data_IF_740967238888
#
_entry.id   IF_740967238888
#
_cell.length_a   1.000
_cell.length_b   1.000
_cell.length_c   1.000
_cell.angle_alpha   90.00
_cell.angle_beta   90.00
_cell.angle_gamma   90.00
#
_symmetry.space_group_name_H-M   'P 1'
#
loop_
_entity.id
_entity.type
_entity.pdbx_description
1 polymer ?
#
# COMPACT_ATOMS: atom_id res chain seq x y z
N UNK A 1 -46.84 -52.41 54.24
CA UNK A 1 -45.73 -52.70 53.72
C UNK A 1 -45.88 -50.57 52.99
N UNK A 2 -44.99 -50.46 54.27
CA UNK A 2 -44.63 -48.99 53.44
C UNK A 2 -43.77 -48.89 52.64
N UNK A 3 -43.68 -48.32 51.17
CA UNK A 3 -42.58 -48.20 50.76
C UNK A 3 -42.13 -47.00 50.74
N UNK A 4 -40.86 -46.61 51.29
CA UNK A 4 -39.99 -45.52 51.10
C UNK A 4 -39.20 -45.10 49.69
N UNK A 5 -40.04 -43.68 49.89
CA UNK A 5 -40.19 -42.87 47.93
C UNK A 5 -38.47 -42.57 48.73
N UNK A 6 -37.44 -43.00 48.12
CA UNK A 6 -36.23 -42.45 48.08
C UNK A 6 -36.26 -40.60 47.48
N UNK A 7 -35.17 -40.31 49.34
CA UNK A 7 -35.01 -39.06 48.75
C UNK A 7 -34.20 -38.81 47.42
N UNK A 8 -35.00 -38.24 46.29
CA UNK A 8 -34.00 -37.72 44.90
C UNK A 8 -33.22 -36.52 45.75
N UNK A 9 -31.83 -36.73 45.54
CA UNK A 9 -30.88 -35.83 46.31
C UNK A 9 -31.39 -34.65 45.00
N UNK A 10 -31.40 -33.50 45.56
CA UNK A 10 -31.57 -32.38 44.46
C UNK A 10 -30.16 -32.24 44.29
N UNK A 11 -29.98 -31.99 42.81
CA UNK A 11 -28.33 -32.01 42.25
C UNK A 11 -28.26 -30.77 43.42
N UNK A 12 -26.67 -30.94 44.01
CA UNK A 12 -25.91 -29.25 44.41
C UNK A 12 -25.44 -28.95 43.35
N UNK A 13 -26.41 -27.70 43.19
CA UNK A 13 -25.86 -26.89 42.09
C UNK A 13 -24.33 -26.60 41.55
N UNK A 14 -24.35 -27.14 40.95
CA UNK A 14 -22.73 -26.84 40.10
C UNK A 14 -22.71 -25.20 39.84
N UNK A 15 -22.41 -25.10 41.11
CA UNK A 15 -21.54 -23.40 40.99
C UNK A 15 -20.31 -23.45 40.00
N UNK A 16 -20.80 -23.61 38.88
CA UNK A 16 -19.38 -23.32 37.83
C UNK A 16 -18.60 -21.78 38.13
N UNK A 17 -17.61 -22.38 39.01
CA UNK A 17 -16.92 -21.42 39.50
C UNK A 17 -16.31 -21.26 37.78
N UNK A 18 -16.61 -19.89 37.89
CA UNK A 18 -16.26 -19.34 36.25
C UNK A 18 -14.28 -19.78 36.47
N UNK A 19 -13.89 -20.09 35.89
CA UNK A 19 -12.48 -20.51 35.23
C UNK A 19 -12.09 -19.17 34.50
N UNK A 20 -11.33 -18.64 35.02
CA UNK A 20 -10.77 -16.90 34.99
C UNK A 20 -9.58 -17.23 34.00
N UNK A 21 -8.81 -17.96 34.79
CA UNK A 21 -7.57 -18.93 33.56
C UNK A 21 -7.62 -18.85 32.70
N UNK A 22 -8.89 -20.02 32.29
CA UNK A 22 -9.74 -19.75 30.93
C UNK A 22 -10.14 -18.64 30.00
N UNK A 23 -10.73 -18.26 30.89
CA UNK A 23 -11.13 -16.55 30.29
C UNK A 23 -9.90 -15.54 29.52
N UNK A 24 -8.99 -16.00 30.80
CA UNK A 24 -7.52 -15.05 30.48
C UNK A 24 -6.89 -15.80 28.92
N UNK A 25 -6.77 -16.86 29.48
CA UNK A 25 -5.95 -17.57 27.88
C UNK A 25 -7.04 -17.25 26.68
N UNK A 26 -8.05 -17.24 26.74
CA UNK A 26 -9.13 -16.90 24.81
C UNK A 26 -8.87 -15.39 24.97
N UNK A 27 -8.70 -14.89 25.67
CA UNK A 27 -8.40 -13.18 25.97
C UNK A 27 -7.16 -13.11 25.55
N UNK A 28 -5.97 -13.65 25.59
CA UNK A 28 -4.60 -13.67 25.24
C UNK A 28 -4.60 -14.11 23.56
N UNK A 29 -5.10 -15.00 23.52
CA UNK A 29 -5.53 -15.96 21.94
C UNK A 29 -6.07 -14.83 21.08
N UNK A 30 -6.91 -14.02 21.58
CA UNK A 30 -7.72 -12.93 20.43
C UNK A 30 -6.63 -12.42 20.19
N UNK A 31 -6.07 -11.82 21.52
CA UNK A 31 -4.93 -10.16 21.44
C UNK A 31 -4.16 -10.64 20.87
N UNK A 32 -3.20 -11.86 20.79
CA UNK A 32 -1.91 -12.52 19.87
C UNK A 32 -2.79 -12.76 18.18
N UNK A 33 -3.90 -12.41 18.04
CA UNK A 33 -4.01 -12.82 16.79
C UNK A 33 -4.84 -11.78 15.93
N UNK A 34 -5.17 -11.27 16.83
CA UNK A 34 -5.56 -9.20 16.55
C UNK A 34 -3.99 -8.89 16.04
N UNK A 35 -3.79 -8.67 14.33
CA UNK A 35 -3.07 -7.76 13.99
C UNK A 35 -3.37 -5.91 14.19
N UNK A 36 -2.67 -5.11 14.47
CA UNK A 36 -3.13 -4.03 14.73
C UNK A 36 -3.23 -3.66 13.21
N UNK A 37 -4.42 -3.52 12.33
CA UNK A 37 -4.58 -3.38 11.10
C UNK A 37 -4.49 -1.65 10.54
N UNK A 38 -3.96 -1.29 9.97
CA UNK A 38 -3.77 0.13 9.39
C UNK A 38 -4.15 -0.40 8.01
N UNK A 39 -5.22 0.26 7.53
CA UNK A 39 -5.93 0.51 6.55
C UNK A 39 -5.72 1.71 5.49
N UNK A 40 -4.61 1.26 4.72
CA UNK A 40 -4.26 2.44 3.91
C UNK A 40 -5.47 3.36 3.01
N UNK A 41 -5.40 4.53 3.27
CA UNK A 41 -5.86 5.35 2.18
C UNK A 41 -5.36 5.36 1.01
N UNK A 42 -6.51 5.64 -0.04
CA UNK A 42 -5.90 5.80 -1.33
C UNK A 42 -4.93 6.69 -1.70
N UNK A 43 -4.48 7.39 -0.76
CA UNK A 43 -3.72 8.22 -1.04
C UNK A 43 -2.04 7.80 -0.16
N UNK A 44 -2.43 6.97 0.82
CA UNK A 44 -1.11 6.20 1.39
C UNK A 44 -0.64 4.95 -0.04
N UNK A 45 -1.76 4.19 -0.71
CA UNK A 45 -1.72 3.25 -1.78
C UNK A 45 -1.08 3.81 -2.98
N UNK A 46 -1.75 4.81 -3.53
CA UNK A 46 -0.59 5.30 -4.42
C UNK A 46 0.74 5.84 -3.83
N UNK A 47 0.75 6.75 -2.61
CA UNK A 47 2.19 6.68 -2.57
C UNK A 47 3.17 5.38 -2.28
N UNK A 48 3.30 4.06 -2.05
CA UNK A 48 2.95 3.04 -1.86
C UNK A 48 3.73 2.57 -3.57
N UNK A 49 2.77 2.94 -4.20
CA UNK A 49 2.76 2.24 -5.35
C UNK A 49 4.01 3.07 -6.10
N UNK A 50 3.97 4.68 -5.85
CA UNK A 50 5.37 5.26 -6.09
C UNK A 50 6.53 5.09 -5.53
N UNK A 51 6.95 4.92 -3.94
CA UNK A 51 7.86 4.07 -3.56
C UNK A 51 8.34 2.91 -4.72
N UNK A 52 7.28 1.92 -4.39
CA UNK A 52 7.75 0.49 -4.63
C UNK A 52 8.07 0.74 -6.40
N UNK A 53 7.73 1.72 -7.48
CA UNK A 53 8.12 2.51 -8.90
C UNK A 53 9.28 3.03 -8.83
N UNK A 54 9.35 3.74 -7.40
CA UNK A 54 10.75 4.42 -7.59
C UNK A 54 12.42 3.50 -7.00
N UNK A 55 11.54 2.54 -6.31
CA UNK A 55 12.74 1.46 -5.67
C UNK A 55 12.95 2.45 -4.91
N UNK A 56 12.17 2.94 -3.31
CA UNK A 56 12.52 3.36 -2.28
C UNK A 56 13.04 4.73 -2.43
N UNK A 57 13.02 5.58 -3.61
CA UNK A 57 13.28 6.83 -3.14
C UNK A 57 12.53 8.30 -3.03
N UNK A 58 11.25 7.70 -2.85
CA UNK A 58 10.38 8.20 -2.21
C UNK A 58 9.66 7.29 -0.75
N UNK A 59 10.76 7.02 -0.07
CA UNK A 59 10.88 6.20 1.14
C UNK A 59 10.52 7.22 2.16
N UNK A 60 9.88 8.38 2.94
CA UNK A 60 9.84 8.76 3.68
C UNK A 60 9.79 7.89 5.35
N UNK A 61 10.00 8.53 6.25
CA UNK A 61 10.02 7.67 7.96
C UNK A 61 8.33 7.22 7.84
N UNK A 62 7.52 8.10 7.19
CA UNK A 62 5.82 7.30 7.02
C UNK A 62 6.02 6.13 5.89
N UNK A 63 6.62 5.92 4.71
CA UNK A 63 6.82 4.82 3.80
C UNK A 63 7.20 4.09 4.53
N UNK A 64 8.03 3.86 5.46
CA UNK A 64 9.24 2.55 5.88
C UNK A 64 8.46 2.59 7.09
N UNK A 65 7.29 3.08 7.66
CA UNK A 65 6.18 3.07 8.64
C UNK A 65 5.31 2.21 8.41
N UNK A 66 4.79 2.83 7.18
CA UNK A 66 4.11 2.20 5.92
C UNK A 66 4.95 0.66 5.65
N UNK A 67 4.78 -0.14 4.25
CA UNK A 67 5.40 -1.27 4.70
C UNK A 67 5.87 -2.68 5.88
N UNK A 68 6.29 -1.59 6.87
CA UNK A 68 6.34 -2.23 8.30
C UNK A 68 5.26 -2.87 9.24
N UNK A 69 3.91 -2.14 8.83
CA UNK A 69 3.28 -3.19 9.61
C UNK A 69 2.35 -3.59 8.38
N UNK A 70 1.06 -4.85 9.19
CA UNK A 70 0.87 -5.58 7.89
C UNK A 70 -0.14 -4.75 7.67
N UNK A 71 -0.67 -4.27 6.37
CA UNK A 71 -1.75 -3.48 6.07
C UNK A 71 -2.22 -3.72 5.45
N UNK A 72 -3.44 -3.59 4.80
CA UNK A 72 -4.46 -3.75 3.80
C UNK A 72 -4.91 -3.08 3.02
N UNK A 73 -4.75 -2.61 1.77
CA UNK A 73 -4.86 -1.90 0.81
C UNK A 73 -6.06 -2.20 -0.19
N UNK A 74 -6.67 -3.35 -0.24
CA UNK A 74 -7.42 -4.15 -1.37
C UNK A 74 -8.63 -4.65 -1.13
N UNK A 75 -9.42 -3.85 0.00
CA UNK A 75 -10.50 -4.04 -0.16
C UNK A 75 -11.67 -3.07 -0.59
N UNK A 76 -12.89 -3.09 -0.88
CA UNK A 76 -13.62 -2.30 -0.93
C UNK A 76 -13.73 -1.40 0.48
N UNK A 77 -14.43 0.07 -0.32
CA UNK A 77 -14.34 1.33 0.65
C UNK A 77 -15.45 1.04 1.63
N UNK A 78 -16.40 0.47 1.41
CA UNK A 78 -17.49 -0.43 2.00
C UNK A 78 -16.57 -1.22 3.34
N UNK A 79 -16.03 -2.48 3.02
CA UNK A 79 -15.16 -2.91 3.56
C UNK A 79 -13.88 -2.28 4.43
N UNK A 80 -13.37 -1.32 4.21
CA UNK A 80 -12.94 -0.40 4.44
C UNK A 80 -13.30 0.59 5.70
N UNK A 81 -13.90 0.91 5.51
CA UNK A 81 -14.80 1.48 6.48
C UNK A 81 -15.19 0.75 7.78
N UNK A 82 -15.73 -0.42 7.36
CA UNK A 82 -16.26 -1.56 8.26
C UNK A 82 -14.63 -1.82 9.30
N UNK A 83 -13.74 -2.01 8.99
CA UNK A 83 -12.42 -1.82 9.13
C UNK A 83 -11.86 -1.47 10.38
N UNK A 84 -12.28 0.02 9.74
CA UNK A 84 -11.76 1.23 10.51
C UNK A 84 -12.65 1.71 12.00
N UNK A 85 -14.22 1.17 11.21
CA UNK A 85 -14.71 1.08 12.23
C UNK A 85 -14.69 0.27 13.39
N UNK A 86 -14.28 -1.43 13.44
CA UNK A 86 -13.93 -2.16 13.99
C UNK A 86 -12.51 -2.29 15.09
N UNK A 87 -11.63 -1.42 13.79
CA UNK A 87 -10.37 -0.68 14.73
C UNK A 87 -11.14 0.11 15.91
N UNK A 88 -11.72 1.27 15.87
CA UNK A 88 -11.90 1.94 16.96
C UNK A 88 -13.14 1.81 17.71
N UNK A 89 -13.58 0.69 17.27
CA UNK A 89 -14.84 -0.05 18.49
C UNK A 89 -13.81 -0.92 19.32
N UNK A 90 -13.25 -1.69 18.77
CA UNK A 90 -12.18 -2.59 19.06
C UNK A 90 -11.39 -1.72 20.28
N UNK A 91 -10.68 -0.62 19.95
CA UNK A 91 -9.35 0.34 20.71
C UNK A 91 -8.11 -0.41 20.43
N UNK A 92 -7.40 0.88 20.57
CA UNK A 92 -5.64 -0.06 20.16
C UNK A 92 -5.40 -0.59 22.01
N UNK A 93 -4.58 -1.67 21.44
CA UNK A 93 -3.61 -2.75 22.48
C UNK A 93 -2.47 -1.27 22.68
N UNK A 94 -1.94 -0.93 23.45
CA UNK A 94 -1.23 -0.33 23.92
C UNK A 94 0.21 -1.34 24.04
N UNK A 95 1.32 0.05 23.32
CA UNK A 95 2.46 -0.83 22.53
C UNK A 95 3.36 0.42 22.35
N UNK A 96 3.18 0.81 21.15
CA UNK A 96 4.40 1.95 20.69
C UNK A 96 3.42 3.00 20.23
N UNK A 97 3.68 4.61 21.03
CA UNK A 97 2.89 6.28 20.80
C UNK A 97 3.91 6.64 19.54
N UNK A 98 4.87 6.43 19.40
CA UNK A 98 5.90 6.88 18.51
C UNK A 98 5.94 6.35 16.85
N UNK A 99 4.78 5.40 16.31
CA UNK A 99 4.98 5.12 15.19
C UNK A 99 3.40 5.04 14.45
N UNK A 100 2.33 6.08 14.97
CA UNK A 100 1.16 6.25 14.13
C UNK A 100 1.36 7.34 13.63
N UNK A 101 0.62 7.35 12.36
CA UNK A 101 -0.17 8.49 11.41
C UNK A 101 -1.01 9.15 12.43
N UNK A 102 -0.52 11.03 12.10
CA UNK A 102 -1.33 12.02 12.61
C UNK A 102 -2.53 12.11 12.38
N UNK A 103 -3.58 12.46 13.04
CA UNK A 103 -4.74 12.24 13.37
C UNK A 103 -6.07 10.97 13.83
N UNK A 104 -5.40 9.85 14.57
CA UNK A 104 -5.69 8.39 15.37
C UNK A 104 -6.10 8.83 16.31
N UNK A 105 -7.52 9.12 16.52
CA UNK A 105 -8.13 9.65 17.82
C UNK A 105 -8.05 8.20 18.98
N UNK A 106 -7.70 8.44 19.89
CA UNK A 106 -7.69 6.81 20.90
C UNK A 106 -8.80 7.33 21.58
N UNK A 107 -9.82 5.79 21.43
CA UNK A 107 -11.11 5.59 22.53
C UNK A 107 -10.57 4.54 23.35
N UNK A 108 -10.60 4.57 24.46
CA UNK A 108 -11.00 3.37 24.96
C UNK A 108 -11.83 2.13 24.89
N UNK A 109 -11.51 1.36 24.11
CA UNK A 109 -12.37 0.41 23.17
C UNK A 109 -12.13 -0.93 24.01
N UNK A 110 -13.12 -1.86 23.27
CA UNK A 110 -13.47 -2.87 24.33
C UNK A 110 -12.42 -3.91 24.81
N UNK A 111 -10.98 -4.07 24.49
CA UNK A 111 -9.71 -4.29 24.70
C UNK A 111 -9.54 -4.30 26.30
N UNK A 112 -9.79 -2.85 26.79
CA UNK A 112 -9.52 -2.44 27.66
C UNK A 112 -10.78 -2.85 28.74
N UNK A 113 -11.82 -2.64 28.82
CA UNK A 113 -12.73 -2.78 29.28
C UNK A 113 -12.74 -4.46 29.65
N UNK A 114 -12.81 -5.55 29.08
CA UNK A 114 -12.78 -6.23 29.04
C UNK A 114 -11.46 -6.87 29.64
N UNK A 115 -10.74 -6.51 29.47
CA UNK A 115 -9.05 -6.55 30.32
C UNK A 115 -9.15 -6.09 32.10
N UNK A 116 -9.81 -4.86 32.07
CA UNK A 116 -9.93 -4.54 33.53
C UNK A 116 -11.20 -5.51 34.12
N UNK A 117 -12.13 -5.86 33.34
CA UNK A 117 -13.03 -7.42 33.90
C UNK A 117 -12.55 -8.47 34.49
N UNK A 118 -11.36 -8.89 33.52
CA UNK A 118 -11.11 -9.87 34.06
C UNK A 118 -10.03 -9.73 35.12
N UNK A 119 -9.45 -8.50 35.15
CA UNK A 119 -8.61 -8.46 36.36
C UNK A 119 -9.34 -8.41 37.24
N UNK A 120 -10.37 -8.19 37.26
CA UNK A 120 -11.57 -7.65 38.26
C UNK A 120 -12.18 -9.04 39.06
N UNK A 121 -12.02 -10.23 37.98
CA UNK A 121 -12.68 -11.37 38.80
C UNK A 121 -14.09 -11.45 39.04
N UNK A 122 -14.80 -10.51 38.11
CA UNK A 122 -16.42 -10.45 38.66
C UNK A 122 -16.90 -10.31 37.02
N UNK A 123 -17.90 -11.15 37.10
CA UNK A 123 -19.08 -11.27 36.73
C UNK A 123 -20.08 -10.26 36.39
N UNK A 124 -19.65 -9.24 36.03
CA UNK A 124 -20.98 -8.10 35.86
C UNK A 124 -21.71 -8.23 34.29
N UNK A 125 -23.24 -7.98 34.65
CA UNK A 125 -23.68 -7.51 32.88
C UNK A 125 -22.67 -6.81 31.62
N UNK A 126 -22.11 -5.88 32.58
CA UNK A 126 -21.41 -4.99 31.60
C UNK A 126 -20.22 -5.75 30.96
N UNK A 127 -19.46 -6.65 31.88
CA UNK A 127 -18.57 -7.67 31.28
C UNK A 127 -18.67 -8.48 30.68
N UNK A 128 -20.06 -9.37 30.66
CA UNK A 128 -20.67 -10.10 29.81
C UNK A 128 -20.90 -9.40 28.60
N UNK A 129 -21.42 -8.35 28.34
CA UNK A 129 -21.95 -7.50 27.08
C UNK A 129 -20.49 -6.88 26.49
N UNK A 130 -19.35 -6.91 27.32
CA UNK A 130 -18.18 -6.14 26.72
C UNK A 130 -17.62 -7.58 25.86
N UNK A 131 -17.30 -8.28 27.27
CA UNK A 131 -16.96 -9.82 26.99
C UNK A 131 -17.61 -10.46 25.00
N UNK A 132 -19.25 -10.69 25.35
CA UNK A 132 -19.70 -10.64 23.79
C UNK A 132 -19.28 -9.90 22.89
N UNK A 133 -19.29 -8.65 23.18
CA UNK A 133 -19.17 -7.70 21.78
C UNK A 133 -17.67 -8.04 21.19
N UNK A 134 -16.74 -8.01 22.09
CA UNK A 134 -15.19 -8.13 21.83
C UNK A 134 -15.12 -9.88 20.97
N UNK A 135 -16.26 -10.26 21.26
CA UNK A 135 -15.81 -12.18 20.68
C UNK A 135 -16.84 -11.55 19.05
N UNK A 136 -17.79 -11.43 19.44
CA UNK A 136 -18.57 -10.56 17.89
C UNK A 136 -17.30 -10.04 16.81
N UNK A 137 -16.74 -9.01 17.57
CA UNK A 137 -16.11 -8.14 16.67
C UNK A 137 -14.77 -8.64 15.93
N UNK A 138 -14.04 -10.02 16.54
CA UNK A 138 -12.89 -10.42 16.72
C UNK A 138 -13.33 -11.63 15.47
N UNK A 139 -15.01 -12.48 15.29
CA UNK A 139 -15.38 -12.83 14.29
C UNK A 139 -15.37 -11.95 13.06
N UNK A 140 -16.01 -11.02 13.11
CA UNK A 140 -16.08 -10.06 12.14
C UNK A 140 -14.69 -9.80 11.26
N UNK A 141 -13.56 -9.39 12.53
CA UNK A 141 -12.21 -9.47 11.75
C UNK A 141 -11.36 -10.27 11.17
N UNK A 142 -11.60 -11.28 11.80
CA UNK A 142 -11.21 -12.81 11.05
C UNK A 142 -11.89 -13.20 9.37
N UNK A 143 -13.05 -12.54 9.33
CA UNK A 143 -13.91 -13.01 8.41
C UNK A 143 -13.49 -12.13 7.13
N UNK A 144 -12.77 -10.46 7.61
CA UNK A 144 -12.73 -9.44 6.72
C UNK A 144 -11.39 -9.90 6.54
N UNK A 145 -10.02 -10.12 6.96
CA UNK A 145 -9.05 -9.98 7.53
C UNK A 145 -8.60 -11.34 6.79
N UNK A 146 -8.72 -12.67 7.57
CA UNK A 146 -8.09 -13.58 7.13
C UNK A 146 -8.49 -14.72 5.45
N UNK A 147 -10.02 -14.03 5.51
CA UNK A 147 -10.67 -14.29 4.30
C UNK A 147 -9.99 -13.50 3.27
N UNK A 148 -9.10 -12.51 3.09
CA UNK A 148 -9.01 -11.93 1.91
C UNK A 148 -7.31 -11.55 2.00
N UNK A 149 -6.27 -12.09 2.94
CA UNK A 149 -5.31 -12.17 2.72
C UNK A 149 -4.39 -12.55 1.88
N UNK A 150 -5.04 -14.06 1.07
CA UNK A 150 -4.50 -14.56 -0.22
C UNK A 150 -4.55 -13.91 -1.02
N UNK A 151 -6.06 -13.21 -1.33
CA UNK A 151 -6.80 -12.92 -2.66
C UNK A 151 -6.16 -11.56 -2.80
N UNK A 152 -5.71 -10.76 -1.91
CA UNK A 152 -4.77 -9.83 -1.53
C UNK A 152 -3.09 -9.54 -2.11
N UNK A 153 -2.81 -11.04 -2.01
CA UNK A 153 -1.31 -10.96 -2.34
C UNK A 153 -1.41 -11.58 -3.55
N UNK A 154 -2.55 -12.09 -3.75
CA UNK A 154 -2.79 -12.55 -5.63
C UNK A 154 -3.22 -11.13 -6.49
N UNK A 155 -3.72 -10.64 -6.28
CA UNK A 155 -4.59 -9.33 -6.83
C UNK A 155 -3.57 -7.86 -6.70
N UNK A 156 -2.70 -7.79 -5.15
CA UNK A 156 -1.98 -6.47 -5.09
C UNK A 156 -0.65 -6.97 -6.24
N UNK A 157 0.03 -8.35 -5.94
CA UNK A 157 0.86 -8.84 -7.25
C UNK A 157 0.26 -8.50 -8.67
N UNK A 158 -0.88 -8.92 -8.61
CA UNK A 158 -1.56 -8.86 -10.28
C UNK A 158 -1.47 -6.94 -10.81
N UNK A 159 -1.94 -6.33 -9.77
CA UNK A 159 -2.02 -5.10 -10.12
C UNK A 159 -0.67 -3.93 -9.91
N UNK A 160 0.38 -4.68 -9.27
CA UNK A 160 1.71 -4.32 -9.28
C UNK A 160 2.50 -4.62 -10.39
N UNK A 161 1.99 -5.95 -11.17
CA UNK A 161 2.33 -5.84 -12.49
C UNK A 161 1.65 -5.15 -13.25
N UNK A 162 0.09 -5.02 -13.10
CA UNK A 162 -0.37 -4.25 -14.08
C UNK A 162 -0.27 -3.16 -14.03
N UNK A 163 -0.09 -2.00 -13.05
CA UNK A 163 0.65 -0.72 -12.96
C UNK A 163 2.20 -0.40 -13.45
N UNK A 164 2.90 -1.52 -13.27
CA UNK A 164 4.37 -1.30 -14.12
C UNK A 164 4.11 -1.66 -15.47
N UNK A 165 2.86 -0.72 -16.06
CA UNK A 165 2.95 -0.71 -17.66
C UNK A 165 3.80 1.02 -17.68
N UNK A 166 5.08 0.70 -17.83
CA UNK A 166 6.27 1.51 -18.07
C UNK A 166 5.99 2.21 -19.23
N UNK A 167 5.36 2.13 -19.99
CA UNK A 167 4.77 3.34 -21.06
C UNK A 167 3.69 4.44 -20.18
N UNK A 168 3.60 4.59 -19.18
CA UNK A 168 2.93 5.77 -18.82
C UNK A 168 3.44 6.36 -18.09
N UNK A 169 4.46 5.81 -17.24
CA UNK A 169 5.63 6.52 -16.84
C UNK A 169 6.56 6.70 -17.10
N UNK A 170 6.35 6.68 -18.88
CA UNK A 170 7.78 7.12 -20.01
C UNK A 170 7.18 8.48 -20.48
N UNK A 171 5.82 8.17 -19.99
CA UNK A 171 4.88 9.32 -20.94
C UNK A 171 5.10 10.54 -20.12
N UNK A 172 4.91 10.42 -18.82
CA UNK A 172 5.01 11.49 -18.02
C UNK A 172 6.15 12.03 -17.80
N UNK A 173 7.52 11.38 -17.98
CA UNK A 173 8.28 11.40 -17.90
C UNK A 173 8.87 12.22 -19.01
N UNK A 174 8.29 12.32 -20.17
CA UNK A 174 8.73 12.62 -21.35
C UNK A 174 7.89 13.88 -21.56
N UNK A 175 6.62 14.14 -21.43
CA UNK A 175 5.98 15.34 -20.76
C UNK A 175 7.02 16.33 -19.80
N UNK A 176 7.30 15.88 -18.80
CA UNK A 176 7.68 16.96 -18.10
C UNK A 176 9.24 17.19 -18.27
N UNK A 177 9.69 16.57 -19.53
CA UNK A 177 11.19 16.97 -20.15
C UNK A 177 10.92 17.82 -21.02
N UNK A 178 9.88 17.82 -22.25
CA UNK A 178 9.12 18.93 -23.12
C UNK A 178 8.85 20.09 -21.90
N UNK A 179 8.38 19.87 -21.02
CA UNK A 179 7.99 21.21 -20.27
C UNK A 179 9.41 22.07 -19.63
N UNK A 180 10.12 21.19 -19.14
CA UNK A 180 11.77 21.57 -18.70
C UNK A 180 12.26 22.26 -19.63
N UNK A 181 12.73 21.78 -20.87
CA UNK A 181 13.28 22.39 -21.93
C UNK A 181 12.83 23.64 -22.53
N UNK A 182 11.42 23.70 -22.80
CA UNK A 182 10.69 25.44 -22.69
C UNK A 182 10.69 26.01 -21.68
N UNK A 183 10.84 25.43 -20.48
CA UNK A 183 11.30 26.73 -19.22
C UNK A 183 12.37 27.21 -19.29
N UNK A 184 13.55 26.09 -19.68
CA UNK A 184 15.11 26.69 -19.33
C UNK A 184 15.93 27.33 -20.29
N UNK A 185 15.37 26.81 -21.91
CA UNK A 185 16.23 27.30 -22.80
C UNK A 185 15.49 27.98 -23.86
N UNK A 186 14.27 27.98 -23.58
CA UNK A 186 13.15 28.42 -24.84
C UNK A 186 12.85 27.64 -25.72
N UNK A 187 13.53 26.45 -26.06
CA UNK A 187 13.55 25.67 -27.20
C UNK A 187 12.33 25.34 -27.37
N UNK A 188 12.46 24.65 -28.91
CA UNK A 188 10.83 24.35 -29.30
C UNK A 188 10.45 22.53 -28.90
N UNK A 189 9.66 22.17 -29.44
CA UNK A 189 9.54 21.20 -28.96
C UNK A 189 10.06 19.41 -29.77
N UNK A 190 10.80 20.31 -30.78
CA UNK A 190 11.66 19.75 -31.82
C UNK A 190 13.12 19.15 -31.21
N UNK A 191 13.52 20.47 -30.84
CA UNK A 191 15.16 20.49 -30.38
C UNK A 191 15.02 19.80 -28.88
N UNK A 192 14.15 19.86 -27.99
CA UNK A 192 13.89 18.97 -27.06
C UNK A 192 13.75 17.29 -27.11
N UNK A 193 13.53 17.12 -28.23
CA UNK A 193 12.90 16.20 -29.01
C UNK A 193 14.67 15.19 -29.03
N UNK A 194 15.19 16.19 -29.95
CA UNK A 194 16.63 15.86 -30.29
C UNK A 194 17.74 15.83 -29.11
N UNK A 195 17.44 16.40 -28.00
CA UNK A 195 18.26 16.14 -26.73
C UNK A 195 17.64 15.17 -26.27
N UNK A 196 16.74 14.43 -26.20
CA UNK A 196 16.17 13.50 -25.93
C UNK A 196 16.87 12.36 -26.46
N UNK A 197 16.31 12.44 -28.03
CA UNK A 197 16.92 11.16 -28.51
C UNK A 197 18.91 10.74 -28.37
N UNK A 198 19.12 12.01 -28.37
CA UNK A 198 20.71 11.99 -27.93
C UNK A 198 21.07 11.41 -26.10
N UNK A 199 20.43 11.62 -25.57
CA UNK A 199 20.72 11.34 -24.24
C UNK A 199 20.26 10.13 -24.16
N UNK A 200 19.10 9.18 -24.95
CA UNK A 200 18.80 8.09 -24.63
C UNK A 200 20.27 7.13 -25.72
N UNK A 201 20.37 7.62 -26.31
CA UNK A 201 21.19 6.52 -27.76
C UNK A 201 22.78 7.11 -26.42
N UNK A 202 23.24 7.94 -25.91
CA UNK A 202 24.18 8.21 -24.89
C UNK A 202 24.42 6.72 -23.88
N UNK A 203 22.93 7.00 -23.20
CA UNK A 203 22.37 5.94 -22.13
C UNK A 203 22.88 4.29 -23.16
N UNK A 204 22.64 4.53 -24.09
CA UNK A 204 21.99 3.00 -24.87
C UNK A 204 23.70 2.40 -24.73
N UNK A 205 24.31 3.04 -25.50
CA UNK A 205 26.06 3.09 -25.58
C UNK A 205 27.00 3.12 -24.59
N UNK A 206 26.40 3.71 -23.68
CA UNK A 206 27.25 3.13 -22.32
C UNK A 206 27.72 4.44 -21.92
N UNK A 207 27.70 5.83 -22.88
CA UNK A 207 28.45 6.64 -22.73
C UNK A 207 27.89 7.51 -21.55
N UNK A 208 26.81 7.95 -21.06
CA UNK A 208 26.08 7.47 -19.98
C UNK A 208 25.35 6.95 -19.03
N UNK A 209 25.83 7.17 -17.64
CA UNK A 209 25.47 6.07 -17.23
C UNK A 209 23.87 6.21 -16.84
N UNK A 210 22.99 5.80 -17.09
CA UNK A 210 21.58 5.01 -16.51
C UNK A 210 21.13 6.12 -15.10
N UNK A 211 19.93 7.00 -14.95
CA UNK A 211 19.72 7.92 -13.92
C UNK A 211 18.80 6.46 -12.93
N UNK A 212 19.50 5.88 -12.38
CA UNK A 212 18.62 5.06 -11.14
C UNK A 212 17.14 6.01 -10.27
N UNK A 213 16.19 5.28 -11.09
CA UNK A 213 15.91 3.71 -10.48
C UNK A 213 15.44 3.09 -12.24
N UNK A 214 15.72 3.56 -13.42
CA UNK A 214 15.56 3.39 -14.39
C UNK A 214 16.76 2.60 -15.23
N UNK A 215 16.64 0.86 -15.76
CA UNK A 215 17.60 0.22 -16.41
C UNK A 215 17.99 0.41 -17.81
N UNK A 216 18.88 1.10 -18.18
CA UNK A 216 19.18 0.79 -19.75
C UNK A 216 18.18 0.36 -20.64
N UNK A 217 17.33 -0.63 -20.79
CA UNK A 217 16.28 -1.31 -20.81
C UNK A 217 15.25 -0.25 -21.05
N UNK A 218 15.00 0.13 -19.58
CA UNK A 218 13.63 1.38 -19.97
C UNK A 218 13.71 2.84 -20.74
N UNK A 219 14.93 3.18 -20.98
CA UNK A 219 15.21 4.42 -21.81
C UNK A 219 15.36 4.29 -23.33
N UNK A 220 15.83 2.83 -23.24
CA UNK A 220 16.24 2.11 -24.77
C UNK A 220 14.44 1.93 -25.78
N UNK A 221 13.76 1.62 -24.63
CA UNK A 221 12.08 1.41 -24.63
C UNK A 221 11.44 2.56 -25.28
N UNK A 222 11.95 3.95 -25.03
CA UNK A 222 11.51 4.47 -25.04
C UNK A 222 11.63 5.27 -27.15
N UNK A 223 12.74 4.57 -27.97
CA UNK A 223 13.03 4.69 -28.80
C UNK A 223 12.50 3.47 -29.59
N UNK A 224 11.98 4.24 -31.42
CA UNK A 224 11.43 3.28 -32.27
C UNK A 224 11.76 2.24 -32.49
N UNK A 225 11.66 1.35 -33.11
CA UNK A 225 12.47 -0.12 -33.44
C UNK A 225 12.10 0.08 -35.16
N UNK A 226 13.03 -0.38 -35.85
CA UNK A 226 12.96 -0.76 -37.39
C UNK A 226 13.53 -1.61 -37.60
N UNK A 227 12.65 -2.74 -38.21
CA UNK A 227 13.30 -4.05 -39.04
C UNK A 227 14.38 -3.21 -40.14
N UNK A 228 15.77 -4.02 -40.15
CA UNK A 228 16.92 -3.33 -41.13
C UNK A 228 16.15 -4.24 -42.49
N UNK A 229 16.69 -3.46 -43.26
CA UNK A 229 16.30 -4.36 -44.72
C UNK A 229 17.08 -5.40 -45.03
N UNK A 230 18.44 -4.91 -44.83
CA UNK A 230 19.63 -5.69 -44.84
C UNK A 230 19.73 -7.20 -43.76
N UNK A 231 19.83 -6.85 -42.71
CA UNK A 231 19.90 -7.59 -41.58
C UNK A 231 18.78 -8.82 -41.03
N UNK A 232 17.82 -8.08 -41.12
CA UNK A 232 16.20 -8.46 -40.73
C UNK A 232 16.21 -8.19 -39.39
N UNK A 233 17.21 -7.86 -38.95
CA UNK A 233 17.11 -7.53 -37.28
C UNK A 233 16.43 -6.33 -36.95
N UNK A 234 16.11 -6.11 -35.37
CA UNK A 234 14.93 -5.26 -35.41
C UNK A 234 16.12 -4.34 -34.33
N UNK A 235 16.04 -3.38 -35.06
CA UNK A 235 17.11 -1.99 -34.17
C UNK A 235 16.58 -1.19 -34.07
N UNK A 236 16.91 -0.19 -33.37
CA UNK A 236 16.38 1.32 -32.65
C UNK A 236 17.21 2.33 -33.62
N UNK A 237 15.84 3.13 -34.16
CA UNK A 237 16.14 3.89 -35.08
C UNK A 237 16.62 5.23 -35.41
N UNK A 238 17.07 5.62 -34.09
CA UNK A 238 17.07 6.83 -32.99
C UNK A 238 16.24 8.15 -33.56
N UNK A 239 14.89 7.27 -33.46
CA UNK A 239 13.64 8.24 -33.12
C UNK A 239 12.76 7.86 -32.31
N UNK A 240 12.12 8.82 -31.52
CA UNK A 240 11.02 8.15 -30.09
C UNK A 240 10.25 7.70 -31.08
N UNK A 241 9.37 6.65 -30.40
CA UNK A 241 8.13 6.39 -30.66
C UNK A 241 7.16 7.03 -30.79
N UNK A 242 6.47 6.43 -32.01
CA UNK A 242 4.98 7.81 -32.23
C UNK A 242 4.35 7.90 -31.41
N UNK A 243 3.98 7.07 -30.02
CA UNK A 243 3.15 7.32 -29.27
C UNK A 243 3.90 8.96 -28.04
N UNK A 244 4.55 8.96 -28.36
CA UNK A 244 5.40 10.12 -27.68
C UNK A 244 5.62 11.62 -28.52
N UNK A 245 5.52 11.13 -29.91
CA UNK A 245 5.93 12.41 -30.73
C UNK A 245 3.88 12.95 -31.02
N UNK A 246 3.02 11.90 -30.90
CA UNK A 246 1.83 12.01 -31.46
C UNK A 246 0.85 12.73 -30.05
N UNK A 247 1.21 12.94 -28.59
CA UNK A 247 0.88 14.11 -27.54
C UNK A 247 0.59 15.36 -28.41
N UNK A 248 -0.21 15.79 -27.97
CA UNK A 248 -1.11 17.04 -27.93
C UNK A 248 -0.74 17.96 -26.53
N UNK A 249 -0.42 19.41 -27.17
CA UNK A 249 0.31 20.39 -26.05
C UNK A 249 -0.53 20.17 -24.95
N UNK A 250 -2.26 20.11 -25.04
CA UNK A 250 -2.99 19.79 -24.26
C UNK A 250 -2.90 18.91 -23.37
N UNK A 251 -2.68 17.27 -23.94
CA UNK A 251 -2.17 16.16 -23.33
C UNK A 251 -0.96 16.41 -22.55
N UNK A 252 0.10 17.11 -22.74
CA UNK A 252 0.97 17.38 -21.86
C UNK A 252 1.01 18.32 -20.65
N UNK A 253 0.11 19.35 -21.22
CA UNK A 253 -0.23 19.75 -19.64
C UNK A 253 -0.78 19.14 -18.76
N UNK A 254 -2.08 17.97 -19.36
CA UNK A 254 -2.77 17.47 -18.23
C UNK A 254 -1.55 16.16 -17.64
N UNK A 255 -0.76 15.67 -18.47
CA UNK A 255 0.29 14.76 -17.65
C UNK A 255 1.48 15.98 -16.68
N UNK A 256 1.62 16.90 -16.84
CA UNK A 256 2.42 18.24 -16.33
C UNK A 256 1.51 18.79 -15.23
N UNK A 257 0.30 18.67 -14.99
CA UNK A 257 -0.75 18.58 -13.59
C UNK A 257 -1.49 17.66 -12.92
N UNK A 258 -0.40 16.72 -13.48
CA UNK A 258 -0.92 15.41 -12.79
C UNK A 258 -0.83 15.59 -11.09
N UNK A 259 -1.16 15.40 -10.33
CA UNK A 259 -1.09 16.11 -8.67
C UNK A 259 -0.08 14.97 -8.06
N UNK A 260 -0.01 13.75 -8.31
CA UNK A 260 0.83 12.44 -8.31
C UNK A 260 2.16 12.35 -8.42
N UNK A 261 2.22 12.99 -10.30
CA UNK A 261 3.40 12.39 -11.00
C UNK A 261 4.14 14.01 -11.21
N UNK A 262 4.66 14.75 -10.26
CA UNK A 262 5.51 16.43 -10.18
C UNK A 262 6.64 15.94 -10.65
N UNK A 263 7.20 16.92 -11.32
CA UNK A 263 8.62 17.07 -11.61
C UNK A 263 9.75 16.10 -10.51
N UNK A 264 9.20 16.64 -9.23
CA UNK A 264 10.02 16.19 -8.43
C UNK A 264 10.38 14.60 -8.01
N UNK A 265 9.25 13.83 -8.51
CA UNK A 265 9.69 12.36 -8.09
C UNK A 265 9.77 11.61 -9.67
N UNK A 266 10.53 12.48 -10.41
CA UNK A 266 10.79 11.96 -12.04
C UNK A 266 12.01 12.16 -12.23
N UNK A 267 12.84 11.60 -13.00
CA UNK A 267 14.06 11.33 -12.99
C UNK A 267 14.85 12.83 -13.64
N UNK A 268 16.11 13.10 -13.80
CA UNK A 268 16.29 14.48 -14.21
C UNK A 268 16.14 14.57 -15.70
N UNK A 269 15.38 15.87 -15.58
CA UNK A 269 14.48 16.33 -17.14
C UNK A 269 16.09 17.48 -17.84
N UNK A 270 16.98 16.85 -17.83
CA UNK A 270 18.27 17.61 -18.42
C UNK A 270 19.36 16.71 -18.38
N UNK A 271 20.14 16.63 -19.43
CA UNK A 271 21.09 15.58 -19.88
C UNK A 271 22.65 16.12 -18.98
N UNK A 272 22.76 16.99 -18.72
CA UNK A 272 23.28 17.75 -17.74
C UNK A 272 23.44 16.97 -16.07
N UNK A 273 22.53 16.65 -16.09
CA UNK A 273 22.39 15.68 -14.86
C UNK A 273 22.64 14.48 -14.78
N UNK A 274 22.69 13.52 -15.91
CA UNK A 274 23.02 12.33 -15.63
C UNK A 274 25.06 11.95 -15.83
N UNK A 275 25.12 11.30 -15.61
CA UNK A 275 26.80 11.09 -15.24
C UNK A 275 27.30 10.25 -16.46
N UNK A 276 28.21 10.94 -16.75
CA UNK A 276 29.29 10.91 -17.89
C UNK A 276 29.76 9.16 -17.47
N UNK A 277 29.94 8.12 -18.42
CA UNK A 277 31.01 6.62 -17.54
C UNK A 277 32.49 7.30 -18.09
#
# INVERSE_FOLDING_TARGET
MRKRVGSQAVPKSLGNKIDWDEIRREFDEMKLSYIPVYVMTDDDLERCKLSDVTYGMIESDHMAKIKSWEYISVVDWEKRERLVDLNNTLGCLSGDEEERPSGFVRKPGLWIAVEEGIKARKMSAEFFNNWASLHFHHAVYLELYVGNRDEYFKQFHQTMMAIADSTIIQRHWYAHWIANAKRNGGANREDANGELVELLEEIRHAVRAPWGPYPVKWFSCLLQTEKSKLTGRTERNGLLKSTYMKLTDIELERMIEHPLITRRVLPPLTAKKFRLL
#
